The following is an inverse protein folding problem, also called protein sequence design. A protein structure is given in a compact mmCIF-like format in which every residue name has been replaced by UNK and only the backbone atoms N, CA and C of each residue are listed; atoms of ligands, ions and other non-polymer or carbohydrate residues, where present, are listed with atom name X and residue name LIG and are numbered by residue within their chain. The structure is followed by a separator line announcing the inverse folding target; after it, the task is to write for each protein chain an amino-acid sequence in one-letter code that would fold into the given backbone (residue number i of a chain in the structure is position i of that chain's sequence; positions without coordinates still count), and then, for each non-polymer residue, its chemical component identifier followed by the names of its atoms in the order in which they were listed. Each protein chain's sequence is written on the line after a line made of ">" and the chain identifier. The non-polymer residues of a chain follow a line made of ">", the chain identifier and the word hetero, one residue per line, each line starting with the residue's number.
data_IF_578165974754
#
_entry.id   IF_578165974754
#
_cell.length_a   1.000
_cell.length_b   1.000
_cell.length_c   1.000
_cell.angle_alpha   90.00
_cell.angle_beta   90.00
_cell.angle_gamma   90.00
#
_symmetry.space_group_name_H-M   'P 1'
#
loop_
_entity.id
_entity.type
_entity.pdbx_description
1 polymer ?
#
# COMPACT_ATOMS: atom_id res chain seq x y z
N UNK A 1 7.65 -9.90 -7.29
CA UNK A 1 8.16 -8.57 -7.49
C UNK A 1 9.51 -9.26 -6.42
N UNK A 2 10.73 -8.56 -6.84
CA UNK A 2 11.97 -8.58 -6.11
C UNK A 2 12.88 -7.53 -6.21
N UNK A 3 13.99 -6.78 -5.40
CA UNK A 3 14.75 -5.89 -5.56
C UNK A 3 15.02 -5.57 -4.73
N UNK A 4 16.06 -4.25 -3.92
CA UNK A 4 16.70 -4.19 -3.09
C UNK A 4 15.87 -3.59 -1.64
N UNK A 5 14.33 -3.69 -1.63
CA UNK A 5 13.71 -3.09 -0.80
C UNK A 5 12.76 -4.31 0.19
N UNK A 6 12.89 -5.44 -1.22
CA UNK A 6 11.94 -6.72 -1.02
C UNK A 6 13.06 -8.15 -1.70
N UNK A 7 14.25 -8.24 -0.85
CA UNK A 7 15.30 -9.31 -1.74
C UNK A 7 14.70 -10.26 -1.46
N UNK A 8 14.10 -11.12 -0.44
CA UNK A 8 13.44 -12.27 -0.80
C UNK A 8 11.98 -11.84 -1.48
N UNK A 9 11.19 -11.01 -1.80
CA UNK A 9 10.02 -10.98 -2.61
C UNK A 9 8.98 -10.45 -2.12
N UNK A 10 8.24 -9.67 -3.07
CA UNK A 10 6.99 -9.26 -2.34
C UNK A 10 5.90 -10.14 -3.84
N UNK A 11 4.32 -10.29 -3.21
CA UNK A 11 3.71 -10.30 -3.98
C UNK A 11 2.60 -9.14 -4.81
N UNK A 12 1.75 -8.79 -5.56
CA UNK A 12 1.28 -8.12 -6.42
C UNK A 12 -0.19 -8.72 -7.25
N UNK A 13 -1.29 -8.61 -7.14
CA UNK A 13 -2.45 -9.06 -7.85
C UNK A 13 -2.14 -8.50 -9.29
N UNK A 14 -1.73 -8.74 -10.23
CA UNK A 14 -1.66 -7.72 -11.32
C UNK A 14 -2.60 -7.77 -12.14
N UNK A 15 -4.25 -8.10 -12.06
CA UNK A 15 -5.15 -8.34 -12.79
C UNK A 15 -5.94 -7.23 -12.08
N UNK A 16 -5.28 -6.80 -11.26
CA UNK A 16 -6.31 -5.73 -9.87
C UNK A 16 -4.96 -4.47 -10.09
N UNK A 17 -4.53 -4.19 -10.83
CA UNK A 17 -3.28 -2.97 -11.09
C UNK A 17 -4.05 -2.05 -12.25
N UNK A 18 -3.89 -1.32 -12.17
CA UNK A 18 -4.41 -0.24 -13.44
C UNK A 18 -3.25 -0.13 -14.56
N UNK A 19 -3.10 -0.18 -15.83
CA UNK A 19 -2.70 -0.50 -16.60
C UNK A 19 -1.30 0.61 -16.71
N UNK A 20 -1.48 1.83 -16.33
CA UNK A 20 -0.83 2.48 -16.17
C UNK A 20 0.01 3.25 -15.03
N UNK A 21 0.03 1.85 -13.45
CA UNK A 21 -0.13 2.03 -12.64
C UNK A 21 1.43 0.64 -12.26
N UNK A 22 1.25 0.11 -13.63
CA UNK A 22 2.32 -1.13 -13.97
C UNK A 22 3.74 -0.43 -13.42
N UNK A 23 4.14 0.48 -13.57
CA UNK A 23 5.13 0.87 -13.22
C UNK A 23 5.22 2.42 -12.93
N UNK A 24 5.07 2.11 -11.28
CA UNK A 24 5.02 3.73 -10.87
C UNK A 24 6.60 4.66 -9.85
N UNK A 25 6.24 5.25 -9.64
CA UNK A 25 7.79 6.32 -9.32
C UNK A 25 7.33 7.86 -8.15
N UNK A 26 7.79 7.71 -6.80
CA UNK A 26 7.16 9.18 -6.47
C UNK A 26 7.94 9.11 -5.09
N UNK A 27 7.42 9.91 -4.65
CA UNK A 27 8.11 9.99 -3.06
C UNK A 27 7.43 9.00 -2.04
N UNK A 28 8.00 8.49 -1.19
CA UNK A 28 7.88 7.59 0.02
C UNK A 28 6.98 8.10 1.14
N UNK A 29 5.81 7.44 1.70
CA UNK A 29 5.55 8.39 2.53
C UNK A 29 5.13 6.63 3.19
N UNK A 30 5.88 6.82 4.48
CA UNK A 30 6.49 5.77 5.30
C UNK A 30 5.17 5.82 6.50
N UNK A 31 4.65 4.62 7.46
CA UNK A 31 3.83 4.54 8.54
C UNK A 31 4.15 3.63 9.16
N UNK A 32 4.12 3.32 10.40
CA UNK A 32 4.80 2.15 10.98
C UNK A 32 3.65 1.22 11.61
N UNK A 33 2.11 1.85 11.15
CA UNK A 33 0.83 1.07 11.49
C UNK A 33 -0.37 1.43 10.20
N UNK A 34 -0.90 0.66 9.96
CA UNK A 34 -2.47 0.58 9.59
C UNK A 34 -2.57 1.85 9.72
N UNK A 35 -2.73 2.34 10.71
CA UNK A 35 -3.92 2.83 11.78
C UNK A 35 -3.20 4.73 11.52
N UNK A 36 -2.47 4.60 11.51
CA UNK A 36 -1.24 6.31 10.79
C UNK A 36 -1.45 6.14 9.34
N UNK A 37 -1.57 5.21 8.93
CA UNK A 37 -1.60 5.14 7.00
C UNK A 37 -3.27 6.10 7.12
N UNK A 38 -4.11 5.06 7.58
CA UNK A 38 -5.23 5.56 7.18
C UNK A 38 -5.42 7.07 8.03
N UNK A 39 -5.31 7.38 8.61
CA UNK A 39 -5.68 8.97 9.70
C UNK A 39 -4.68 9.62 8.77
N UNK A 40 -3.61 9.18 8.09
CA UNK A 40 -2.76 10.59 7.09
C UNK A 40 -3.49 10.14 5.49
N UNK A 41 -4.10 9.32 5.19
CA UNK A 41 -4.70 9.47 4.11
C UNK A 41 -6.15 10.52 3.90
N UNK A 42 -7.09 9.54 5.67
CA UNK A 42 -8.12 10.52 5.89
C UNK A 42 -7.66 11.96 6.23
N UNK A 43 -6.56 12.12 6.55
CA UNK A 43 -6.74 13.84 6.66
C UNK A 43 -5.96 14.59 5.17
N UNK A 44 -5.74 13.78 4.20
CA UNK A 44 -5.88 14.50 2.43
C UNK A 44 -4.15 14.82 2.79
N UNK A 45 -3.20 14.12 3.80
CA UNK A 45 -1.47 13.96 3.59
C UNK A 45 -1.08 13.35 2.47
N UNK A 46 -1.80 12.51 1.77
CA UNK A 46 -1.32 11.69 0.44
C UNK A 46 -1.63 11.77 -0.88
N UNK A 47 -0.82 12.38 -1.86
CA UNK A 47 -1.39 12.91 -3.09
C UNK A 47 -0.88 12.04 -3.95
N UNK A 48 -1.24 12.36 -5.49
CA UNK A 48 -1.42 12.22 -6.29
C UNK A 48 0.77 11.73 -6.90
N UNK A 49 0.80 10.69 -7.43
CA UNK A 49 2.32 10.19 -7.19
C UNK A 49 2.74 9.26 -6.04
N UNK A 50 2.21 9.48 -4.90
CA UNK A 50 3.04 9.78 -3.84
C UNK A 50 3.05 7.78 -3.92
N UNK A 51 4.05 7.12 -2.93
CA UNK A 51 4.43 5.55 -2.72
C UNK A 51 4.18 5.48 -1.01
N UNK A 52 2.70 4.82 -0.91
CA UNK A 52 2.49 4.87 0.80
C UNK A 52 3.08 3.52 0.97
N UNK A 53 3.91 3.65 1.96
CA UNK A 53 4.67 2.43 2.83
C UNK A 53 4.12 2.31 4.19
N UNK A 54 3.72 0.97 4.23
CA UNK A 54 2.90 0.49 5.54
C UNK A 54 4.12 -0.60 6.29
N UNK A 55 4.82 -0.01 7.13
CA UNK A 55 5.94 -1.35 7.72
C UNK A 55 5.43 -2.04 8.71
N UNK A 56 5.71 -3.10 9.57
CA UNK A 56 5.73 -3.60 11.23
C UNK A 56 4.26 -4.12 11.04
N UNK A 57 3.63 -4.78 9.62
CA UNK A 57 2.60 -5.47 9.77
C UNK A 57 2.63 -6.41 9.12
N UNK A 58 3.92 -7.09 9.24
CA UNK A 58 4.52 -8.74 8.97
C UNK A 58 4.53 -9.63 10.01
N UNK A 59 4.44 -10.73 9.99
CA UNK A 59 4.15 -11.84 10.79
C UNK A 59 4.53 -11.92 11.99
N UNK A 60 5.79 -10.86 12.30
CA UNK A 60 6.56 -10.72 13.76
C UNK A 60 6.18 -9.80 14.31
N UNK A 61 6.17 -8.23 13.05
CA UNK A 61 5.84 -7.16 13.45
C UNK A 61 4.75 -6.58 14.17
N UNK A 62 3.44 -6.70 13.22
CA UNK A 62 1.81 -6.74 13.79
C UNK A 62 1.68 -7.62 14.23
N UNK A 63 2.08 -8.96 15.33
CA UNK A 63 1.88 -10.31 14.89
C UNK A 63 0.71 -10.71 13.94
N UNK A 64 0.93 -11.68 13.31
CA UNK A 64 0.07 -12.46 12.70
C UNK A 64 -0.12 -12.44 10.97
N UNK A 65 0.22 -11.63 10.65
CA UNK A 65 0.61 -10.94 9.33
C UNK A 65 -1.05 -10.64 8.54
N UNK A 66 -1.40 -9.54 9.61
CA UNK A 66 -3.11 -8.71 9.35
C UNK A 66 -3.43 -8.56 8.20
N UNK A 67 -4.61 -9.40 7.74
CA UNK A 67 -5.35 -8.85 6.08
C UNK A 67 -5.41 -7.06 6.45
N UNK A 68 -5.35 -6.26 5.70
CA UNK A 68 -5.86 -4.42 5.41
C UNK A 68 -6.44 -4.99 4.35
N UNK A 69 -7.83 -4.31 4.67
CA UNK A 69 -8.80 -3.50 3.77
C UNK A 69 -9.10 -1.91 3.35
N UNK A 70 -8.84 -1.61 4.43
CA UNK A 70 -8.81 0.08 4.28
C UNK A 70 -7.95 0.94 4.04
N UNK A 71 -6.94 0.77 3.92
CA UNK A 71 -5.90 1.76 3.60
C UNK A 71 -5.82 1.88 2.05
N UNK A 72 -6.12 0.48 1.10
CA UNK A 72 -6.84 0.78 0.00
C UNK A 72 -8.14 1.42 -0.32
N UNK A 73 -8.83 0.66 0.31
CA UNK A 73 -10.46 1.71 -0.15
C UNK A 73 -10.60 2.92 0.32
N UNK A 74 -9.72 3.47 1.19
CA UNK A 74 -9.56 4.86 1.15
C UNK A 74 -8.88 5.49 -0.40
N UNK A 75 -7.92 5.30 -0.17
CA UNK A 75 -7.64 6.15 -1.11
C UNK A 75 -8.18 5.79 -2.87
N UNK A 76 -8.80 4.62 -3.01
CA UNK A 76 -9.62 4.63 -4.21
C UNK A 76 -11.03 5.31 -3.85
N UNK A 77 -11.75 5.68 -2.59
CA UNK A 77 -12.77 6.41 -2.27
C UNK A 77 -12.01 7.76 -2.49
N UNK A 78 -10.71 8.24 -2.07
CA UNK A 78 -10.37 9.82 -2.86
C UNK A 78 -9.65 9.75 -4.30
N UNK A 79 -10.03 8.52 -5.23
CA UNK A 79 -10.16 8.66 -6.48
C UNK A 79 -8.53 8.66 -6.94
N UNK A 80 -7.62 8.06 -5.57
CA UNK A 80 -5.96 8.16 -5.72
C UNK A 80 -5.78 6.94 -5.99
N UNK A 81 -6.71 5.83 -6.52
CA UNK A 81 -6.26 4.47 -7.13
C UNK A 81 -5.44 3.95 -8.47
N UNK A 82 -5.57 4.84 -8.78
CA UNK A 82 -4.80 5.21 -10.17
C UNK A 82 -3.65 5.89 -10.19
N UNK A 83 -3.33 6.54 -9.47
CA UNK A 83 -2.08 7.39 -9.26
C UNK A 83 -1.23 7.58 -8.18
N UNK A 84 -1.65 6.54 -6.92
CA UNK A 84 -1.34 6.29 -5.28
C UNK A 84 -0.56 4.69 -5.34
N UNK A 85 1.27 4.06 -5.22
CA UNK A 85 1.24 2.88 -5.18
C UNK A 85 1.00 2.34 -3.49
N UNK A 86 0.26 1.35 -3.05
CA UNK A 86 0.77 0.47 -1.48
C UNK A 86 1.25 -0.62 -1.69
N UNK A 87 2.30 -0.56 -0.70
CA UNK A 87 3.60 -1.17 0.08
C UNK A 87 3.39 -1.85 1.22
N UNK A 88 3.33 -2.78 1.46
CA UNK A 88 3.34 -3.58 3.44
C UNK A 88 4.32 -4.64 3.13
N UNK A 89 4.74 -5.31 4.08
CA UNK A 89 5.17 -6.45 4.73
C UNK A 89 4.20 -7.11 5.24
N UNK A 90 3.09 -6.31 5.71
CA UNK A 90 1.59 -7.24 5.84
C UNK A 90 0.77 -8.01 4.86
N UNK A 91 -0.57 -7.95 4.76
CA UNK A 91 -1.03 -8.49 3.73
C UNK A 91 -2.22 -7.37 3.36
N UNK A 92 -2.47 -7.26 2.06
CA UNK A 92 -3.81 -6.69 1.59
C UNK A 92 -5.10 -7.37 1.35
N UNK A 93 -6.64 -7.02 1.09
CA UNK A 93 -7.17 -7.81 1.49
C UNK A 93 -7.18 -8.16 -0.37
N UNK A 94 -7.88 -9.32 -0.53
CA UNK A 94 -8.46 -9.67 -1.97
C UNK A 94 -9.10 -9.02 -2.52
N UNK A 95 -10.44 -8.21 -2.21
CA UNK A 95 -11.06 -7.03 -2.15
C UNK A 95 -10.46 -5.73 -2.49
N UNK A 96 -9.07 -5.30 -2.12
CA UNK A 96 -8.26 -4.69 -2.56
C UNK A 96 -8.36 -4.32 -4.82
N UNK A 97 -7.96 -3.38 -4.70
CA UNK A 97 -7.91 -2.72 -6.38
C UNK A 97 -6.97 -1.76 -6.44
N UNK A 98 -6.08 -1.15 -7.57
CA UNK A 98 -5.07 -0.48 -7.54
C UNK A 98 -4.82 -0.56 -9.10
#
# INVERSE_FOLDING_TARGET
>A
LKGNIAPNGAVVKQSAVAKEMMVHKGPARVFDSEDEAIAAIRAGKIVKGDVVVIRYEGPKGGPGMREMLSPTSEIAGMGLDKDVALITDGRFSGATRG
#
